data_IF_680527240352
#
_entry.id   IF_680527240352
#
_cell.length_a   1.000
_cell.length_b   1.000
_cell.length_c   1.000
_cell.angle_alpha   90.00
_cell.angle_beta   90.00
_cell.angle_gamma   90.00
#
_symmetry.space_group_name_H-M   'P 1'
#
loop_
_entity.id
_entity.type
_entity.pdbx_description
1 polymer ?
#
# COMPACT_ATOMS: atom_id res chain seq x y z
N UNK A 1 11.14 -19.80 18.59
CA UNK A 1 11.93 -18.92 17.45
C UNK A 1 11.02 -18.05 17.62
N UNK A 2 11.41 -16.61 17.49
CA UNK A 2 11.07 -15.25 17.16
C UNK A 2 11.18 -14.84 16.22
N UNK A 3 9.87 -14.88 15.45
CA UNK A 3 9.20 -14.35 13.91
C UNK A 3 9.98 -13.02 13.83
N UNK A 4 11.29 -13.03 13.31
CA UNK A 4 11.48 -11.81 12.52
C UNK A 4 10.18 -10.92 12.25
N UNK A 5 9.43 -10.50 12.56
CA UNK A 5 8.37 -9.31 11.71
C UNK A 5 9.40 -8.74 10.59
N UNK A 6 9.19 -9.43 9.51
CA UNK A 6 10.14 -9.13 8.32
C UNK A 6 9.27 -7.96 8.04
N UNK A 7 10.27 -6.70 7.73
CA UNK A 7 9.82 -5.12 7.33
C UNK A 7 8.91 -5.33 6.09
N UNK A 8 8.33 -5.15 5.70
CA UNK A 8 7.62 -4.78 4.41
C UNK A 8 7.96 -3.25 3.81
N UNK A 9 9.05 -3.48 3.37
CA UNK A 9 9.82 -1.85 2.69
C UNK A 9 9.44 -1.46 2.20
N UNK A 10 7.95 -2.04 1.01
CA UNK A 10 7.44 -1.19 -0.33
C UNK A 10 6.49 -0.41 0.52
N UNK A 11 5.88 -0.27 2.17
CA UNK A 11 4.81 0.16 1.81
C UNK A 11 5.47 1.72 2.78
N UNK A 12 6.81 1.54 2.39
CA UNK A 12 7.81 3.23 2.77
C UNK A 12 8.52 3.56 1.65
N UNK A 13 8.39 2.67 0.65
CA UNK A 13 9.03 3.62 -0.39
C UNK A 13 9.02 4.58 -0.98
N UNK A 14 10.06 5.42 -0.71
CA UNK A 14 9.91 7.03 -1.60
C UNK A 14 8.75 7.16 -2.40
N UNK A 15 7.74 8.27 -2.33
CA UNK A 15 7.40 9.00 -3.45
C UNK A 15 7.84 10.18 -4.68
N UNK A 16 9.13 10.52 -3.79
CA UNK A 16 9.74 11.82 -4.14
C UNK A 16 10.19 11.58 -5.60
N UNK A 17 10.81 10.25 -6.01
CA UNK A 17 11.73 10.02 -7.32
C UNK A 17 10.55 10.39 -8.70
N UNK A 18 9.41 10.12 -8.26
CA UNK A 18 8.28 9.95 -9.58
C UNK A 18 8.77 11.48 -10.49
N UNK A 19 8.45 11.34 -11.75
CA UNK A 19 8.77 12.45 -12.56
C UNK A 19 8.14 13.67 -12.26
N UNK A 20 8.33 14.70 -12.32
CA UNK A 20 8.16 16.24 -11.88
C UNK A 20 7.39 16.36 -13.11
N UNK A 21 6.93 15.17 -13.98
CA UNK A 21 6.30 15.72 -15.64
C UNK A 21 5.42 14.47 -15.85
N UNK A 22 4.60 14.98 -16.79
CA UNK A 22 4.05 13.77 -17.19
C UNK A 22 4.66 12.97 -18.20
N UNK A 23 4.94 11.88 -18.46
CA UNK A 23 5.74 10.71 -19.15
C UNK A 23 4.46 10.17 -20.29
N UNK A 24 5.08 9.72 -20.86
CA UNK A 24 4.34 8.76 -22.25
C UNK A 24 4.17 7.37 -21.26
N UNK A 25 2.63 7.11 -21.66
CA UNK A 25 1.74 5.89 -21.21
C UNK A 25 2.77 4.51 -21.54
N UNK A 26 2.43 3.42 -20.62
CA UNK A 26 3.22 2.49 -20.99
C UNK A 26 2.93 1.34 -21.70
N UNK A 27 2.75 1.33 -22.92
CA UNK A 27 2.95 0.22 -23.55
C UNK A 27 3.98 -0.23 -24.35
N UNK A 28 3.31 -1.68 -24.89
CA UNK A 28 4.18 -2.64 -25.97
C UNK A 28 4.60 -3.75 -25.37
N UNK A 29 3.91 -4.00 -24.08
CA UNK A 29 3.69 -5.27 -23.00
C UNK A 29 2.85 -5.83 -23.68
N UNK A 30 1.56 -5.46 -23.93
CA UNK A 30 0.46 -6.38 -24.48
C UNK A 30 0.51 -6.86 -25.38
N UNK A 31 1.47 -6.35 -26.40
CA UNK A 31 1.84 -6.83 -27.51
C UNK A 31 2.73 -8.41 -27.63
N UNK A 32 2.98 -8.62 -26.46
CA UNK A 32 3.95 -10.00 -26.10
C UNK A 32 3.02 -10.90 -25.44
N UNK A 33 2.92 -12.22 -25.94
CA UNK A 33 2.53 -13.48 -25.64
C UNK A 33 2.65 -13.66 -24.15
N UNK A 34 1.78 -14.22 -23.14
CA UNK A 34 2.24 -14.04 -21.56
C UNK A 34 2.73 -16.04 -21.92
N UNK A 35 3.82 -15.68 -20.96
CA UNK A 35 5.09 -16.98 -20.76
C UNK A 35 4.91 -17.29 -19.48
N UNK A 36 6.05 -18.71 -19.23
CA UNK A 36 6.16 -18.91 -17.93
C UNK A 36 7.17 -17.83 -17.03
N UNK A 37 6.95 -18.37 -15.80
CA UNK A 37 7.53 -17.00 -14.85
C UNK A 37 9.10 -16.91 -15.42
N UNK A 38 9.79 -18.19 -15.27
CA UNK A 38 11.19 -18.25 -15.93
C UNK A 38 11.53 -17.01 -17.40
N UNK A 39 10.94 -17.68 -18.23
CA UNK A 39 10.68 -17.24 -19.70
C UNK A 39 10.76 -15.49 -19.94
N UNK A 40 9.63 -15.53 -18.87
CA UNK A 40 9.30 -13.62 -18.23
C UNK A 40 10.62 -13.25 -17.70
N UNK A 41 11.31 -13.59 -16.40
CA UNK A 41 11.98 -13.14 -16.16
C UNK A 41 13.67 -13.07 -17.13
N UNK A 42 13.56 -14.27 -17.76
CA UNK A 42 15.60 -14.34 -18.22
C UNK A 42 15.69 -13.13 -18.89
N UNK A 43 14.63 -11.92 -19.98
CA UNK A 43 15.71 -10.84 -20.23
C UNK A 43 16.19 -10.03 -18.90
N UNK A 44 15.52 -9.63 -17.92
CA UNK A 44 15.47 -9.25 -16.88
C UNK A 44 16.57 -9.32 -15.74
N UNK A 45 17.18 -11.01 -16.45
CA UNK A 45 18.37 -11.49 -14.99
C UNK A 45 19.33 -10.95 -14.88
N UNK A 46 19.80 -10.05 -15.47
CA UNK A 46 21.15 -9.20 -15.43
C UNK A 46 20.89 -7.66 -15.36
N UNK A 47 20.08 -7.46 -14.96
CA UNK A 47 19.11 -6.27 -14.01
C UNK A 47 18.78 -6.79 -12.47
N UNK A 48 19.19 -7.99 -12.32
CA UNK A 48 18.82 -8.43 -11.17
C UNK A 48 20.22 -9.27 -10.17
N UNK A 49 19.34 -9.13 -8.86
CA UNK A 49 21.06 -10.26 -8.04
C UNK A 49 20.41 -11.74 -8.94
N UNK A 50 22.29 -11.89 -8.82
CA UNK A 50 22.73 -13.23 -9.46
C UNK A 50 21.77 -14.88 -8.79
N UNK A 51 20.68 -14.50 -7.44
CA UNK A 51 19.79 -15.06 -6.93
C UNK A 51 18.10 -15.32 -7.23
N UNK A 52 18.29 -14.48 -8.39
CA UNK A 52 16.94 -14.72 -8.74
C UNK A 52 16.24 -16.01 -9.36
N UNK A 53 16.91 -17.08 -10.00
CA UNK A 53 16.65 -18.67 -10.01
C UNK A 53 15.86 -19.15 -8.57
N UNK A 54 16.32 -18.69 -7.61
CA UNK A 54 16.35 -18.79 -5.99
C UNK A 54 14.71 -18.73 -5.78
N UNK A 55 14.72 -17.17 -5.95
CA UNK A 55 13.18 -16.25 -5.64
C UNK A 55 12.38 -17.22 -6.74
N UNK A 56 12.48 -16.68 -7.83
CA UNK A 56 11.83 -17.47 -8.78
C UNK A 56 10.94 -19.09 -8.68
N UNK A 57 12.34 -19.83 -8.16
CA UNK A 57 11.73 -21.04 -7.35
C UNK A 57 10.84 -21.59 -6.40
N UNK A 58 11.17 -20.19 -5.12
CA UNK A 58 10.38 -20.12 -4.11
C UNK A 58 9.22 -19.72 -4.28
N UNK A 59 9.14 -18.72 -5.39
CA UNK A 59 7.60 -18.18 -5.87
C UNK A 59 6.86 -18.95 -6.24
N UNK A 60 7.22 -19.69 -6.92
CA UNK A 60 6.22 -20.80 -7.80
C UNK A 60 6.13 -21.97 -7.17
N UNK A 61 6.89 -22.76 -6.06
CA UNK A 61 6.51 -23.67 -4.91
C UNK A 61 5.17 -23.05 -4.11
N UNK A 62 5.34 -21.39 -3.39
CA UNK A 62 4.26 -20.96 -3.08
C UNK A 62 3.29 -20.55 -3.49
N UNK A 63 3.04 -20.80 -5.06
CA UNK A 63 1.70 -20.68 -5.66
C UNK A 63 1.28 -21.62 -6.44
N UNK A 64 1.41 -23.39 -6.05
CA UNK A 64 0.88 -24.09 -6.50
C UNK A 64 -0.53 -24.65 -6.71
N UNK A 65 -1.02 -24.09 -6.02
CA UNK A 65 -2.70 -24.11 -6.10
C UNK A 65 -2.88 -22.56 -5.85
N UNK A 66 -3.17 -21.57 -6.78
CA UNK A 66 -3.60 -20.31 -6.44
C UNK A 66 -5.01 -19.97 -6.37
N UNK A 67 -5.68 -19.14 -5.93
CA UNK A 67 -6.85 -18.58 -5.71
C UNK A 67 -7.13 -17.44 -6.88
N UNK A 68 -8.29 -17.13 -7.33
CA UNK A 68 -8.77 -15.90 -8.58
C UNK A 68 -8.72 -16.35 -9.69
N UNK A 69 -8.74 -17.79 -10.23
CA UNK A 69 -8.53 -18.54 -11.13
C UNK A 69 -6.92 -17.81 -11.76
N UNK A 70 -5.36 -17.86 -11.14
CA UNK A 70 -5.22 -17.82 -11.71
C UNK A 70 -3.92 -18.82 -11.95
N UNK A 71 -3.22 -18.73 -12.97
CA UNK A 71 -2.23 -19.91 -13.33
C UNK A 71 -1.02 -19.46 -12.35
N UNK A 72 -0.53 -20.73 -11.96
CA UNK A 72 0.38 -20.45 -11.34
C UNK A 72 1.41 -19.59 -11.78
N UNK A 73 2.22 -19.77 -12.44
CA UNK A 73 3.07 -18.37 -12.99
C UNK A 73 2.86 -17.35 -12.65
N UNK A 74 1.13 -16.74 -12.96
CA UNK A 74 0.43 -15.74 -12.76
C UNK A 74 0.79 -15.18 -11.14
N UNK A 75 0.19 -16.33 -10.49
CA UNK A 75 0.30 -15.71 -8.70
C UNK A 75 1.68 -15.92 -8.48
N UNK A 76 2.74 -16.86 -8.81
CA UNK A 76 3.64 -16.70 -8.56
C UNK A 76 4.46 -15.31 -8.87
N UNK A 77 4.13 -14.68 -10.05
CA UNK A 77 4.42 -13.55 -10.60
C UNK A 77 4.13 -12.13 -9.64
N UNK A 78 3.25 -12.24 -9.15
CA UNK A 78 2.46 -11.56 -7.94
C UNK A 78 3.36 -11.71 -7.01
N UNK A 79 3.90 -13.71 -6.30
CA UNK A 79 4.44 -13.35 -5.11
C UNK A 79 5.74 -12.79 -5.43
N UNK A 80 6.77 -13.19 -6.30
CA UNK A 80 7.79 -12.43 -6.49
C UNK A 80 8.11 -11.15 -6.58
N UNK A 81 7.19 -10.55 -7.06
CA UNK A 81 6.90 -9.24 -6.55
C UNK A 81 6.95 -8.50 -4.83
N UNK A 82 6.55 -9.17 -4.76
CA UNK A 82 6.23 -9.28 -3.25
C UNK A 82 7.28 -9.98 -2.02
N UNK A 83 8.45 -10.41 -2.70
CA UNK A 83 9.48 -10.67 -2.02
C UNK A 83 10.32 -9.59 -1.61
N UNK A 84 10.65 -10.00 -0.24
CA UNK A 84 11.89 -9.03 0.03
C UNK A 84 13.22 -9.23 -0.37
N UNK A 85 14.34 -9.02 -1.08
CA UNK A 85 15.43 -9.95 -1.47
C UNK A 85 16.78 -9.57 -0.29
N UNK A 86 17.84 -10.41 -0.26
CA UNK A 86 18.80 -10.06 0.60
C UNK A 86 19.67 -8.88 0.62
N UNK A 87 19.48 -8.22 -0.44
CA UNK A 87 19.74 -6.68 -0.59
C UNK A 87 18.40 -5.99 -1.10
N UNK A 88 18.14 -5.33 -0.23
CA UNK A 88 16.58 -4.19 -0.82
C UNK A 88 16.60 -3.86 -2.21
N UNK A 89 17.99 -2.92 -2.04
CA UNK A 89 17.93 -1.94 -3.42
C UNK A 89 17.97 -2.84 -4.62
N UNK A 90 18.37 -4.26 -4.45
CA UNK A 90 18.24 -5.63 -5.62
C UNK A 90 16.73 -6.51 -5.87
N UNK A 91 15.96 -6.10 -4.97
CA UNK A 91 14.62 -7.22 -5.02
C UNK A 91 13.97 -6.42 -6.19
N UNK A 92 13.27 -7.43 -6.60
CA UNK A 92 12.45 -7.17 -8.22
C UNK A 92 11.90 -6.25 -8.23
N UNK A 93 10.87 -5.89 -7.29
CA UNK A 93 10.10 -4.91 -7.07
C UNK A 93 10.84 -3.03 -7.10
N UNK A 94 11.73 -3.06 -6.47
CA UNK A 94 12.91 -1.85 -6.37
C UNK A 94 12.90 -1.67 -8.01
N UNK A 95 13.52 -2.51 -8.59
CA UNK A 95 14.43 -2.30 -9.74
C UNK A 95 13.48 -2.12 -11.01
N UNK A 96 11.98 -2.91 -10.55
CA UNK A 96 10.78 -2.10 -11.81
C UNK A 96 10.68 -0.85 -11.17
N UNK A 97 9.80 -0.32 -10.05
CA UNK A 97 9.63 0.63 -9.88
C UNK A 97 10.13 1.44 -10.31
N UNK A 98 11.61 1.62 -9.95
CA UNK A 98 12.89 2.42 -10.35
C UNK A 98 12.86 2.46 -11.99
N UNK A 99 12.33 1.35 -12.60
CA UNK A 99 12.79 1.39 -13.95
C UNK A 99 11.38 1.87 -14.54
N UNK A 100 10.23 1.90 -14.10
CA UNK A 100 8.86 2.60 -14.30
C UNK A 100 9.30 3.91 -14.05
N UNK A 101 9.98 4.36 -13.06
CA UNK A 101 9.75 6.31 -13.10
C UNK A 101 10.80 6.98 -14.38
N UNK A 102 11.51 5.67 -14.60
CA UNK A 102 12.58 6.46 -15.66
C UNK A 102 11.64 6.95 -17.13
N UNK A 103 12.04 8.45 -17.67
CA UNK A 103 11.73 9.10 -18.39
C UNK A 103 12.03 7.93 -19.79
N UNK A 104 12.92 7.63 -19.77
CA UNK A 104 13.00 6.76 -21.18
C UNK A 104 12.75 5.61 -20.70
N UNK A 105 11.73 5.56 -21.64
CA UNK A 105 10.36 4.31 -21.84
C UNK A 105 11.30 3.13 -22.20
N UNK A 106 12.51 3.30 -23.31
CA UNK A 106 13.23 2.31 -24.12
C UNK A 106 13.66 1.11 -22.97
N UNK A 107 14.26 1.59 -21.60
CA UNK A 107 14.49 0.63 -20.49
C UNK A 107 13.57 -0.21 -19.76
N UNK A 108 12.24 0.01 -20.30
CA UNK A 108 11.04 -0.79 -19.89
C UNK A 108 10.95 -2.06 -20.79
N UNK A 109 11.48 -1.96 -22.08
CA UNK A 109 11.40 -2.82 -22.47
C UNK A 109 11.99 -4.48 -22.65
N UNK A 110 13.30 -4.59 -21.46
CA UNK A 110 13.54 -5.55 -20.81
C UNK A 110 12.42 -6.84 -20.22
N UNK A 111 11.41 -5.57 -19.65
CA UNK A 111 10.39 -5.96 -18.35
C UNK A 111 9.27 -6.24 -19.04
N UNK A 112 8.90 -6.00 -20.35
CA UNK A 112 7.58 -6.28 -21.01
C UNK A 112 7.24 -7.77 -20.93
N UNK A 113 7.78 -8.75 -21.06
CA UNK A 113 7.69 -10.26 -20.85
C UNK A 113 7.17 -10.19 -19.37
N UNK A 114 8.03 -9.71 -18.17
CA UNK A 114 7.61 -9.95 -16.48
C UNK A 114 6.11 -9.31 -16.56
N UNK A 115 6.53 -7.84 -16.94
CA UNK A 115 4.92 -7.24 -17.15
C UNK A 115 3.77 -7.66 -17.51
N UNK A 116 3.73 -8.24 -18.49
CA UNK A 116 2.86 -8.93 -19.29
C UNK A 116 2.38 -9.93 -18.42
N UNK A 117 3.08 -10.90 -18.10
CA UNK A 117 2.55 -11.60 -16.69
C UNK A 117 2.22 -11.42 -15.53
N UNK A 118 2.63 -10.22 -15.33
CA UNK A 118 2.40 -9.95 -13.74
C UNK A 118 0.97 -8.89 -13.73
N UNK A 119 0.79 -7.86 -15.07
CA UNK A 119 -0.24 -6.79 -15.04
C UNK A 119 -1.33 -8.36 -15.53
N UNK A 120 -1.33 -9.55 -16.73
CA UNK A 120 -2.35 -10.06 -16.96
C UNK A 120 -2.58 -10.90 -15.70
N UNK A 121 -2.02 -11.37 -14.43
CA UNK A 121 -2.21 -11.75 -12.95
C UNK A 121 -3.16 -10.45 -12.57
N UNK A 122 -2.75 -9.44 -12.28
CA UNK A 122 -3.14 -8.11 -11.49
C UNK A 122 -4.31 -7.64 -12.24
N UNK A 123 -4.51 -7.76 -13.24
CA UNK A 123 -6.14 -7.23 -14.11
C UNK A 123 -7.40 -8.34 -13.55
N UNK A 124 -6.66 -9.98 -13.62
CA UNK A 124 -7.33 -10.82 -13.34
C UNK A 124 -8.05 -10.92 -11.47
N UNK A 125 -7.21 -10.47 -10.92
CA UNK A 125 -7.57 -9.93 -9.48
C UNK A 125 -8.93 -9.25 -9.15
N UNK A 126 -10.09 -9.58 -8.32
CA UNK A 126 -10.99 -8.40 -8.32
C UNK A 126 -10.78 -7.05 -7.86
N UNK A 127 -11.59 -6.31 -7.87
CA UNK A 127 -11.31 -5.03 -6.79
C UNK A 127 -11.10 -5.39 -5.35
N UNK A 128 -10.06 -4.14 -5.09
CA UNK A 128 -10.35 -4.40 -3.43
C UNK A 128 -11.90 -3.34 -3.16
N UNK A 129 -12.17 -4.15 -1.76
CA UNK A 129 -13.68 -3.77 -1.77
C UNK A 129 -13.36 -2.55 -0.70
N UNK A 130 -12.03 -2.43 -0.23
CA UNK A 130 -11.42 -1.16 0.39
C UNK A 130 -11.22 -0.18 -0.71
N UNK A 131 -12.31 1.21 -0.95
CA UNK A 131 -11.60 2.03 -1.72
C UNK A 131 -10.94 3.09 -0.86
N UNK A 132 -10.44 3.23 0.37
CA UNK A 132 -10.16 4.07 1.07
C UNK A 132 -8.47 3.28 1.92
N UNK A 133 -7.18 3.81 1.00
CA UNK A 133 -6.11 3.23 1.49
C UNK A 133 -5.24 4.31 1.76
N UNK A 134 -3.93 3.60 2.59
CA UNK A 134 -2.91 4.37 3.36
C UNK A 134 -1.54 4.05 3.04
N UNK A 135 -0.46 4.94 2.72
CA UNK A 135 0.55 4.74 2.47
C UNK A 135 1.30 5.25 3.59
N UNK A 136 2.59 5.11 3.83
CA UNK A 136 3.35 5.70 4.68
C UNK A 136 4.54 6.44 3.82
N UNK A 137 5.29 7.66 4.05
CA UNK A 137 6.61 7.92 3.90
C UNK A 137 7.54 8.60 5.22
N UNK A 138 9.30 7.94 4.94
CA UNK A 138 9.43 9.05 6.36
C UNK A 138 10.00 10.02 5.91
N UNK A 139 9.32 10.93 4.96
CA UNK A 139 10.09 12.20 4.59
C UNK A 139 8.49 13.34 4.28
N UNK A 140 8.97 14.36 4.68
CA UNK A 140 7.81 15.66 4.05
C UNK A 140 7.89 15.62 2.57
N UNK A 141 6.51 15.33 2.16
CA UNK A 141 6.53 15.97 0.57
C UNK A 141 5.54 17.30 0.71
N UNK A 142 5.03 17.59 1.38
CA UNK A 142 3.70 18.60 1.62
C UNK A 142 3.48 18.98 0.53
N UNK A 143 5.19 20.22 0.13
CA UNK A 143 5.36 21.05 -0.86
C UNK A 143 5.43 20.38 -2.60
N UNK A 144 5.57 19.06 -2.73
CA UNK A 144 5.38 18.67 -3.77
C UNK A 144 3.91 17.77 -4.09
N UNK A 145 2.88 18.14 -3.14
CA UNK A 145 1.15 17.75 -3.30
C UNK A 145 0.64 18.98 -3.23
N UNK A 146 1.01 20.59 -3.55
CA UNK A 146 -0.27 21.29 -2.98
C UNK A 146 -1.54 20.77 -3.91
N UNK A 147 -2.83 21.33 -3.36
CA UNK A 147 -4.28 21.25 -2.95
C UNK A 147 -4.45 21.52 -4.62
N UNK A 148 -5.24 20.35 -5.52
CA UNK A 148 -5.82 20.64 -6.91
C UNK A 148 -4.61 20.16 -7.68
N UNK A 149 -3.74 19.94 -7.35
CA UNK A 149 -2.37 19.37 -8.00
C UNK A 149 -2.96 18.03 -8.70
N UNK A 150 -2.85 17.47 -10.02
CA UNK A 150 -3.06 16.32 -10.77
C UNK A 150 -1.66 15.72 -11.13
N UNK A 151 -1.10 14.39 -11.15
CA UNK A 151 -0.64 13.90 -11.08
C UNK A 151 -0.81 12.35 -11.75
N UNK A 152 0.64 11.75 -11.61
CA UNK A 152 0.68 10.17 -12.08
C UNK A 152 1.01 9.73 -11.49
N UNK A 153 1.09 8.61 -10.71
CA UNK A 153 2.47 7.78 -9.95
C UNK A 153 2.52 6.48 -10.49
N UNK A 154 3.85 6.29 -11.30
CA UNK A 154 4.06 5.81 -12.63
C UNK A 154 4.70 4.27 -11.94
N UNK A 155 5.25 4.43 -10.79
CA UNK A 155 5.59 2.83 -10.14
C UNK A 155 4.51 2.11 -9.56
N UNK A 156 4.41 0.75 -9.41
CA UNK A 156 3.22 0.34 -8.61
C UNK A 156 3.38 0.33 -7.10
N UNK A 157 2.12 1.27 -6.54
CA UNK A 157 2.06 1.59 -5.03
C UNK A 157 1.39 0.71 -3.77
N UNK A 158 2.41 0.51 -3.07
CA UNK A 158 2.18 -0.47 -2.18
C UNK A 158 1.31 0.18 -1.10
N UNK A 159 -0.25 -0.54 -0.70
CA UNK A 159 -0.69 0.55 0.51
C UNK A 159 -1.06 -0.62 1.69
N UNK A 160 -2.03 -0.20 2.43
CA UNK A 160 -2.30 -0.68 3.57
C UNK A 160 -4.27 -0.41 3.83
N UNK A 161 -5.05 -1.19 3.93
CA UNK A 161 -6.43 -0.82 4.28
C UNK A 161 -6.20 -0.53 5.51
N UNK A 162 -5.42 -0.85 6.21
CA UNK A 162 -4.96 -0.36 8.16
C UNK A 162 -4.17 0.87 8.45
N UNK A 163 -4.75 2.23 8.76
CA UNK A 163 -3.91 2.89 9.15
C UNK A 163 -3.16 2.88 10.50
N UNK A 164 -3.49 2.13 11.47
CA UNK A 164 -2.74 1.55 12.69
C UNK A 164 -1.71 0.71 12.08
N UNK A 165 -1.64 -0.06 10.68
CA UNK A 165 -0.02 -0.54 10.74
C UNK A 165 0.79 0.85 10.41
N UNK A 166 0.68 1.16 10.19
CA UNK A 166 1.47 2.87 10.02
C UNK A 166 1.71 3.32 11.20
N UNK A 167 1.74 3.11 12.64
CA UNK A 167 2.12 3.52 13.59
C UNK A 167 3.14 3.09 14.34
N UNK A 168 3.27 1.73 13.81
CA UNK A 168 4.25 0.47 13.76
C UNK A 168 5.59 0.96 13.34
N UNK A 169 6.40 0.50 15.09
CA UNK A 169 7.97 1.33 14.43
C UNK A 169 8.79 0.64 13.15
N UNK A 170 8.11 -0.51 13.01
CA UNK A 170 8.35 -1.19 11.73
C UNK A 170 8.17 -0.60 10.57
N UNK A 171 7.26 0.59 10.56
CA UNK A 171 5.97 1.11 9.05
C UNK A 171 7.05 2.51 9.60
N UNK A 172 6.31 3.22 9.64
CA UNK A 172 5.99 5.26 9.36
C UNK A 172 6.60 5.47 11.56
N UNK A 173 6.23 4.72 11.90
CA UNK A 173 6.11 4.71 12.97
C UNK A 173 5.13 6.23 13.74
N UNK A 174 5.62 7.03 14.73
CA UNK A 174 5.15 8.15 15.71
C UNK A 174 5.74 9.30 15.79
N UNK A 175 7.31 8.98 15.42
CA UNK A 175 8.24 9.67 15.50
C UNK A 175 8.85 10.51 14.06
N UNK A 176 9.27 11.54 14.02
CA UNK A 176 10.29 11.98 13.18
C UNK A 176 9.71 12.53 12.06
N UNK A 177 9.98 13.34 10.75
CA UNK A 177 9.13 13.54 9.45
C UNK A 177 8.61 12.57 8.92
N UNK A 178 7.47 12.84 8.58
CA UNK A 178 6.88 11.39 8.11
C UNK A 178 5.45 12.16 7.02
N UNK A 179 5.21 11.79 5.98
CA UNK A 179 3.92 11.84 5.40
C UNK A 179 2.71 10.76 5.29
N UNK A 180 2.04 11.05 5.34
CA UNK A 180 0.91 9.47 5.09
C UNK A 180 -0.32 10.01 4.08
N UNK A 181 -0.13 9.06 3.16
CA UNK A 181 -0.94 9.43 1.98
C UNK A 181 -2.23 9.06 2.41
N UNK A 182 -3.24 9.46 2.28
CA UNK A 182 -5.03 8.81 2.17
C UNK A 182 -5.51 9.07 1.12
N UNK A 183 -5.63 7.65 0.56
CA UNK A 183 -5.97 7.62 -0.77
C UNK A 183 -7.32 7.09 -1.14
N UNK A 184 -8.44 8.07 -1.91
CA UNK A 184 -9.65 7.04 -2.44
C UNK A 184 -8.98 6.44 -3.77
N UNK A 185 -9.21 4.95 -3.93
CA UNK A 185 -8.94 4.55 -5.42
C UNK A 185 -9.93 3.37 -5.55
N UNK A 186 -10.59 3.04 -6.73
CA UNK A 186 -10.86 1.90 -7.51
C UNK A 186 -10.56 1.04 -8.06
N UNK A 187 -9.27 1.45 -8.37
CA UNK A 187 -8.37 0.58 -8.99
C UNK A 187 -7.42 -0.57 -8.37
N UNK A 188 -7.11 -0.37 -7.01
CA UNK A 188 -6.59 -0.95 -6.14
C UNK A 188 -6.84 -2.41 -5.87
N UNK A 189 -5.77 -3.47 -5.71
CA UNK A 189 -6.21 -4.92 -5.71
C UNK A 189 -5.42 -5.49 -4.65
N UNK A 190 -6.14 -6.28 -3.79
CA UNK A 190 -6.12 -6.79 -2.82
C UNK A 190 -5.21 -8.45 -2.77
N UNK A 191 -3.71 -8.29 -2.97
CA UNK A 191 -2.27 -9.29 -3.34
C UNK A 191 -1.93 -10.25 -2.33
N UNK A 192 -2.86 -10.18 -1.11
CA UNK A 192 -2.97 -10.96 0.12
C UNK A 192 -2.71 -12.76 -0.29
N UNK A 193 -3.44 -12.84 -1.26
CA UNK A 193 -3.08 -14.50 -1.45
C UNK A 193 -2.06 -14.86 -2.47
N UNK A 194 -1.61 -14.06 -2.89
CA UNK A 194 -0.67 -14.16 -3.65
C UNK A 194 0.05 -13.07 -3.77
N UNK A 195 0.92 -13.10 -2.32
CA UNK A 195 2.17 -11.95 -1.70
C UNK A 195 2.78 -13.39 -1.06
N UNK A 196 3.83 -12.86 -0.77
CA UNK A 196 4.92 -13.57 -0.28
C UNK A 196 4.74 -13.26 1.69
N UNK A 197 4.17 -12.05 2.14
CA UNK A 197 3.48 -12.20 2.81
C UNK A 197 2.11 -12.03 3.15
N UNK A 198 1.51 -13.68 3.53
CA UNK A 198 0.26 -13.50 4.01
C UNK A 198 -0.37 -13.15 4.71
N UNK A 199 0.09 -12.31 6.10
CA UNK A 199 -0.24 -11.65 6.76
C UNK A 199 -0.92 -10.21 6.75
N UNK A 200 -0.63 -9.75 5.79
CA UNK A 200 -0.35 -8.02 5.40
C UNK A 200 -2.20 -7.97 4.06
N UNK A 201 -2.97 -7.40 4.61
CA UNK A 201 -3.85 -6.99 3.62
C UNK A 201 -3.28 -5.79 3.09
N UNK A 202 -2.38 -6.07 2.17
CA UNK A 202 -1.30 -4.96 1.00
C UNK A 202 -2.17 -4.89 -0.33
N UNK A 203 -2.70 -3.57 -0.34
CA UNK A 203 -3.61 -3.44 -1.52
C UNK A 203 -2.46 -2.71 -2.50
N UNK A 204 -2.55 -3.24 -3.66
CA UNK A 204 -1.30 -2.92 -4.91
C UNK A 204 -2.18 -1.93 -6.01
N UNK A 205 -2.08 -0.75 -5.63
CA UNK A 205 -2.32 0.07 -7.17
C UNK A 205 -1.43 0.25 -8.18
N UNK A 206 -1.96 -0.10 -9.11
CA UNK A 206 -1.74 -0.25 -11.00
C UNK A 206 -0.37 1.09 -11.26
N UNK A 207 0.82 0.66 -11.96
CA UNK A 207 1.36 2.05 -12.34
C UNK A 207 0.67 2.84 -13.40
N UNK A 208 0.93 3.96 -13.23
CA UNK A 208 0.36 5.41 -14.14
C UNK A 208 -0.76 5.42 -13.49
N UNK A 209 -1.49 5.16 -12.02
CA UNK A 209 -2.41 5.50 -11.45
C UNK A 209 -2.29 6.89 -11.58
N UNK A 210 -3.51 7.78 -12.07
CA UNK A 210 -3.66 9.34 -11.95
C UNK A 210 -4.97 9.68 -10.89
N UNK A 211 -4.22 10.78 -10.01
CA UNK A 211 -4.59 11.15 -9.10
C UNK A 211 -4.57 12.64 -8.73
N UNK A 212 -5.77 13.49 -7.96
CA UNK A 212 -5.81 14.68 -7.51
C UNK A 212 -5.33 14.92 -5.96
N UNK A 213 -4.60 15.67 -5.53
CA UNK A 213 -4.78 16.04 -4.33
C UNK A 213 -5.71 17.06 -4.00
N UNK A 214 -6.73 16.20 -3.04
CA UNK A 214 -7.67 17.08 -2.65
C UNK A 214 -7.76 17.93 -1.77
N UNK A 215 -6.98 17.74 -0.76
CA UNK A 215 -6.40 18.48 0.41
C UNK A 215 -5.75 17.76 1.58
N UNK A 216 -4.49 18.85 2.57
CA UNK A 216 -3.50 17.92 3.22
C UNK A 216 -3.66 18.85 3.95
N UNK A 217 -3.32 18.05 5.80
CA UNK A 217 -3.63 18.64 6.60
C UNK A 217 -2.09 18.33 7.96
N UNK A 218 -1.47 19.13 8.51
CA UNK A 218 -0.23 18.96 9.46
C UNK A 218 -0.65 18.75 11.08
N UNK A 219 -1.67 17.78 11.18
CA UNK A 219 -1.80 17.89 12.29
C UNK A 219 -1.20 17.87 13.52
N UNK A 220 0.50 17.11 13.35
CA UNK A 220 1.52 17.43 14.52
C UNK A 220 2.80 17.68 13.98
N UNK A 221 3.64 18.30 14.51
CA UNK A 221 5.13 18.54 14.10
C UNK A 221 5.47 17.40 13.64
N UNK A 222 5.90 17.45 12.15
CA UNK A 222 6.56 16.83 11.56
C UNK A 222 5.94 15.45 11.25
N UNK A 223 4.21 15.80 11.27
CA UNK A 223 3.80 14.37 10.51
C UNK A 223 2.33 15.69 9.33
N UNK A 224 2.58 15.01 7.96
CA UNK A 224 1.63 15.46 7.01
C UNK A 224 0.49 14.62 6.76
N UNK A 225 -0.59 14.71 6.13
CA UNK A 225 -1.56 14.12 5.72
C UNK A 225 -1.92 14.46 4.85
N UNK A 226 -2.11 14.31 3.32
CA UNK A 226 -2.26 14.15 2.13
C UNK A 226 -3.13 13.70 1.46
N UNK A 227 -4.74 13.84 1.27
CA UNK A 227 -5.79 13.41 0.69
C UNK A 227 -5.65 13.35 -0.93
N UNK A 228 -5.56 12.27 -1.16
CA UNK A 228 -5.64 11.75 -2.65
C UNK A 228 -6.39 11.33 -3.10
N UNK A 229 -7.68 11.26 -4.23
CA UNK A 229 -8.34 11.03 -5.04
C UNK A 229 -8.03 10.52 -6.54
N UNK A 230 -8.26 9.26 -6.78
CA UNK A 230 -7.92 8.82 -8.16
C UNK A 230 -9.15 9.09 -8.79
N UNK A 231 -8.36 9.64 -10.03
CA UNK A 231 -9.47 10.21 -11.14
C UNK A 231 -9.15 9.86 -12.93
N UNK A 232 -10.27 10.08 -13.20
CA UNK A 232 -9.52 9.56 -14.87
C UNK A 232 -8.77 10.52 -15.54
N UNK A 233 -7.91 9.61 -16.17
CA UNK A 233 -6.30 10.17 -16.77
C UNK A 233 -7.04 10.92 -18.35
N UNK A 234 -6.78 11.84 -18.44
CA UNK A 234 -6.36 12.72 -20.17
C UNK A 234 -6.59 11.51 -21.28
N UNK A 235 -5.67 10.65 -20.41
CA UNK A 235 -5.79 9.22 -21.88
C UNK A 235 -5.27 8.04 -21.20
N UNK A 236 -5.07 6.81 -21.72
CA UNK A 236 -4.87 5.59 -21.16
C UNK A 236 -3.31 5.62 -20.98
N UNK A 237 -2.91 5.39 -19.42
CA UNK A 237 -1.51 5.70 -18.73
C UNK A 237 -1.06 4.30 -18.92
N UNK A 238 -1.67 3.06 -18.67
CA UNK A 238 -1.45 1.79 -19.51
C UNK A 238 -2.23 1.14 -19.73
N UNK A 239 -1.43 0.65 -20.71
CA UNK A 239 -2.43 -0.60 -21.64
C UNK A 239 -2.96 -1.46 -20.87
N UNK A 240 -3.96 -2.57 -21.43
CA UNK A 240 -4.44 -3.75 -21.04
C UNK A 240 -3.64 -4.53 -21.56
N UNK A 241 -3.46 -5.75 -20.65
CA UNK A 241 -2.44 -6.53 -20.96
C UNK A 241 -3.57 -7.80 -21.92
N UNK A 242 -4.49 -7.50 -21.73
CA UNK A 242 -5.53 -8.94 -22.73
C UNK A 242 -6.98 -8.07 -22.55
N UNK A 243 -7.89 -8.36 -23.45
CA UNK A 243 -9.25 -7.49 -23.77
C UNK A 243 -10.17 -7.91 -22.47
N UNK A 244 -10.22 -6.63 -21.53
CA UNK A 244 -10.99 -7.09 -20.45
C UNK A 244 -12.28 -7.18 -20.56
N UNK A 245 -12.66 -6.98 -21.57
CA UNK A 245 -13.88 -7.65 -21.47
C UNK A 245 -14.73 -8.91 -21.51
N UNK A 246 -13.18 -10.12 -21.61
CA UNK A 246 -13.26 -11.06 -21.68
C UNK A 246 -13.69 -11.82 -20.11
N UNK A 247 -13.38 -11.04 -19.24
CA UNK A 247 -13.25 -10.84 -17.71
C UNK A 247 -14.72 -10.74 -17.32
N UNK A 248 -15.50 -9.98 -17.84
CA UNK A 248 -16.76 -9.49 -17.80
C UNK A 248 -17.88 -10.57 -18.33
N UNK A 249 -17.32 -11.61 -19.21
CA UNK A 249 -18.35 -12.98 -19.43
C UNK A 249 -17.96 -14.12 -18.83
N UNK A 250 -16.42 -14.24 -17.98
CA UNK A 250 -16.11 -15.17 -17.34
C UNK A 250 -16.41 -15.00 -15.76
N UNK A 251 -17.00 -13.98 -15.07
CA UNK A 251 -17.68 -13.77 -13.93
C UNK A 251 -18.89 -14.03 -13.78
N UNK A 252 -19.71 -14.94 -12.72
CA UNK A 252 -21.17 -14.59 -13.21
C UNK A 252 -21.34 -13.32 -12.69
N UNK A 253 -22.52 -12.77 -12.99
CA UNK A 253 -23.38 -11.33 -12.37
C UNK A 253 -23.27 -11.31 -10.71
N UNK A 254 -22.47 -10.41 -10.15
CA UNK A 254 -23.02 -10.19 -8.90
C UNK A 254 -24.29 -9.63 -8.62
N UNK A 255 -25.35 -10.64 -8.08
CA UNK A 255 -26.19 -10.32 -7.69
C UNK A 255 -26.28 -9.60 -6.59
N UNK A 256 -26.45 -8.49 -6.65
CA UNK A 256 -26.75 -7.21 -5.26
C UNK A 256 -27.70 -7.93 -4.95
N UNK A 257 -27.99 -8.33 -3.15
CA UNK A 257 -28.99 -8.17 -2.81
C UNK A 257 -30.52 -7.42 -3.42
N UNK A 258 -31.06 -8.22 -3.92
CA UNK A 258 -32.34 -6.96 -3.92
C UNK A 258 -33.10 -6.61 -2.60
N UNK A 259 -32.92 -5.84 -2.28
CA UNK A 259 -34.18 -4.89 -1.24
C UNK A 259 -35.45 -5.50 -2.04
N UNK A 260 -36.01 -6.52 -1.58
CA UNK A 260 -37.32 -6.81 -1.29
C UNK A 260 -37.76 -5.86 -0.81
N UNK A 261 -38.87 -4.63 -1.22
CA UNK A 261 -39.48 -3.81 -0.51
C UNK A 261 -41.20 -4.48 -0.42
N UNK A 262 -41.26 -4.53 0.47
CA UNK A 262 -42.73 -5.58 0.62
C UNK A 262 -43.94 -4.54 -0.03
N UNK A 263 -44.74 -4.57 -1.03
CA UNK A 263 -45.95 -3.94 -1.21
C UNK A 263 -46.97 -4.42 -1.18
N UNK A 264 -47.19 -4.61 0.10
CA UNK A 264 -48.66 -4.54 1.08
C UNK A 264 -48.37 -3.45 2.46
N UNK A 265 -48.91 -2.41 2.11
CA UNK A 265 -49.63 -1.99 3.12
C UNK A 265 -50.07 0.21 2.91
N UNK A 266 -49.99 0.28 1.59
CA UNK A 266 -51.11 1.42 1.11
C UNK A 266 -52.44 1.29 0.79
N UNK A 267 -53.39 1.50 2.18
CA UNK A 267 -54.60 1.98 2.51
C UNK A 267 -54.85 1.93 3.70
N UNK A 268 -54.52 2.99 4.34
CA UNK A 268 -55.04 3.56 5.62
C UNK A 268 -54.33 4.80 6.33
N UNK A 269 -54.94 5.87 5.87
CA UNK A 269 -54.98 7.49 6.60
C UNK A 269 -54.86 8.26 5.69
N UNK A 270 -56.49 8.68 5.06
CA UNK A 270 -56.73 9.97 4.84
C UNK A 270 -58.09 10.65 5.40
N UNK A 271 -57.91 10.70 6.58
CA UNK A 271 -58.99 11.70 7.01
C UNK A 271 -58.10 12.53 8.74
N UNK A 272 -58.47 13.80 8.75
CA UNK A 272 -58.28 14.63 9.88
C UNK A 272 -56.94 15.37 9.83
N UNK A 273 -56.64 17.02 9.73
CA UNK A 273 -56.58 17.81 10.20
C UNK A 273 -56.82 18.23 11.41
N UNK A 274 -55.84 18.62 11.91
CA UNK A 274 -55.87 19.97 12.95
C UNK A 274 -55.39 19.53 14.25
N UNK A 275 -55.33 20.76 14.75
CA UNK A 275 -54.66 21.09 16.09
C UNK A 275 -53.51 20.89 17.02
N UNK A 276 -52.70 21.92 17.61
CA UNK A 276 -52.17 21.97 18.74
C UNK A 276 -50.63 22.14 18.99
N UNK A 277 -49.89 23.52 19.63
CA UNK A 277 -48.93 24.01 19.89
C UNK A 277 -48.23 23.75 21.37
N UNK A 278 -46.86 23.39 21.51
CA UNK A 278 -46.16 24.13 22.23
C UNK A 278 -46.12 23.13 23.54
N UNK A 279 -45.13 23.58 24.45
CA UNK A 279 -44.36 22.87 25.52
C UNK A 279 -43.78 21.49 25.50
N UNK A 280 -42.38 21.85 26.37
CA UNK A 280 -41.81 22.31 26.99
C UNK A 280 -40.52 21.57 27.71
N UNK A 281 -39.55 22.20 27.89
CA UNK A 281 -37.87 22.23 28.24
C UNK A 281 -37.39 20.87 29.38
N UNK A 282 -36.64 20.23 29.48
CA UNK A 282 -35.60 19.70 29.64
C UNK A 282 -35.53 18.81 31.71
N UNK A 283 -34.80 18.21 32.24
CA UNK A 283 -33.36 18.27 31.69
C UNK A 283 -32.58 17.01 32.35
N UNK A 284 -30.97 16.59 31.47
CA UNK A 284 -30.10 15.98 32.65
C UNK A 284 -29.91 14.46 33.39
N UNK A 285 -28.57 14.09 32.83
CA UNK A 285 -27.97 13.39 33.10
C UNK A 285 -27.65 11.49 33.30
N UNK A 286 -26.75 10.89 33.86
CA UNK A 286 -25.41 10.59 33.51
C UNK A 286 -24.46 9.24 32.91
N UNK A 287 -23.84 9.37 32.44
CA UNK A 287 -22.63 8.71 32.46
C UNK A 287 -22.24 7.66 33.53
N UNK A 288 -22.18 6.55 33.20
CA UNK A 288 -20.62 5.53 33.99
C UNK A 288 -20.93 3.94 33.69
N UNK A 289 -20.06 3.27 32.99
CA UNK A 289 -19.38 2.13 32.72
C UNK A 289 -18.26 1.31 31.84
N UNK A 290 -17.38 1.78 32.02
CA UNK A 290 -16.28 1.18 33.10
C UNK A 290 -15.74 -0.42 31.90
N UNK A 291 -14.79 -0.48 31.22
CA UNK A 291 -14.39 -1.59 30.99
C UNK A 291 -13.60 -2.83 31.63
N UNK A 292 -14.01 -3.99 31.92
CA UNK A 292 -13.12 -5.05 32.20
C UNK A 292 -11.99 -5.42 31.19
N UNK A 293 -10.46 -5.56 31.65
CA UNK A 293 -9.67 -6.30 31.41
C UNK A 293 -8.22 -5.99 31.88
N UNK A 294 -8.30 -6.00 33.10
CA UNK A 294 -7.18 -6.24 33.89
C UNK A 294 -7.29 -7.50 33.78
N UNK A 295 -5.44 -8.20 33.68
CA UNK A 295 -4.39 -9.25 33.77
C UNK A 295 -3.41 -9.20 34.06
N UNK A 296 -3.26 -9.40 35.34
CA UNK A 296 -2.03 -9.46 36.18
C UNK A 296 -0.88 -11.09 35.31
N UNK A 297 -0.02 -9.96 35.64
CA UNK A 297 1.56 -11.04 35.46
C UNK A 297 2.77 -9.85 35.69
N UNK A 298 3.15 -10.06 36.85
CA UNK A 298 4.36 -9.89 37.61
C UNK A 298 5.44 -10.50 37.56
N UNK A 299 6.92 -10.86 36.99
CA UNK A 299 7.96 -11.38 37.19
C UNK A 299 8.28 -11.52 38.83
N UNK A 300 9.28 -12.19 39.67
CA UNK A 300 9.84 -11.75 40.75
C UNK A 300 11.11 -11.02 40.71
N UNK A 301 11.58 -10.35 42.07
CA UNK A 301 12.93 -9.71 42.21
C UNK A 301 13.61 -11.04 42.64
N UNK A 302 15.41 -10.78 43.00
CA UNK A 302 16.50 -11.11 43.09
C UNK A 302 17.11 -11.99 42.55
N UNK A 303 18.47 -12.23 42.42
CA UNK A 303 19.72 -11.71 43.61
C UNK A 303 20.96 -11.43 42.86
N UNK A 304 21.63 -10.40 43.42
CA UNK A 304 22.40 -10.00 43.03
C UNK A 304 23.89 -10.82 43.24
N UNK A 305 25.01 -10.69 41.93
CA UNK A 305 26.55 -10.70 41.94
C UNK A 305 27.31 -10.06 41.43
N UNK A 306 27.77 -8.88 42.53
CA UNK A 306 28.64 -7.99 41.95
C UNK A 306 30.70 -8.90 42.17
N UNK A 307 31.32 -8.85 40.99
CA UNK A 307 32.85 -8.44 41.81
C UNK A 307 33.49 -6.94 41.64
N UNK A 308 34.87 -6.69 41.94
CA UNK A 308 34.82 -5.72 42.68
C UNK A 308 35.50 -4.18 41.85
N UNK A 309 35.60 -2.95 43.03
CA UNK A 309 36.45 -2.09 43.20
C UNK A 309 37.66 -2.05 42.18
N UNK A 310 38.78 -0.67 41.75
CA UNK A 310 37.98 0.44 41.79
C UNK A 310 39.20 1.69 40.45
N UNK A 311 38.83 2.52 40.42
CA UNK A 311 39.28 3.71 41.51
C UNK A 311 39.43 5.09 40.63
N UNK A 312 38.34 6.25 40.97
CA UNK A 312 39.08 7.64 40.42
C UNK A 312 39.79 7.70 39.37
N UNK A 313 39.14 8.76 38.63
CA UNK A 313 39.64 10.72 38.81
C UNK A 313 39.12 11.02 37.62
N UNK A 314 38.20 12.04 37.74
CA UNK A 314 38.48 13.21 36.83
C UNK A 314 38.58 14.66 37.56
N UNK A 315 38.65 16.09 37.14
CA UNK A 315 38.47 16.25 35.85
C UNK A 315 39.54 17.01 34.72
N UNK A 316 39.47 17.24 33.53
CA UNK A 316 40.09 18.69 33.03
C UNK A 316 39.00 19.40 31.58
N UNK A 317 38.93 19.90 31.98
CA UNK A 317 38.20 21.00 30.94
C UNK A 317 39.27 21.10 29.63
N UNK A 318 38.51 21.84 28.48
CA UNK A 318 39.14 23.24 27.70
C UNK A 318 38.17 23.23 26.58
N UNK A 319 37.84 24.62 26.55
CA UNK A 319 36.88 25.31 25.52
C UNK A 319 37.81 25.20 24.03
N UNK A 320 37.01 25.47 23.00
CA UNK A 320 37.44 25.93 21.80
C UNK A 320 36.41 25.49 20.64
N UNK A 321 35.40 26.88 20.26
CA UNK A 321 35.51 27.68 19.50
C UNK A 321 35.53 27.60 17.60
N UNK A 322 34.18 28.08 17.44
CA UNK A 322 33.48 28.39 16.27
C UNK A 322 34.91 28.60 15.02
N UNK A 323 34.87 28.44 13.91
CA UNK A 323 35.10 28.84 12.84
C UNK A 323 34.38 28.49 11.38
N UNK A 324 34.02 29.78 10.84
CA UNK A 324 32.86 29.78 9.67
C UNK A 324 33.80 30.17 8.73
N UNK A 325 34.42 29.94 7.90
CA UNK A 325 34.64 30.16 6.87
C UNK A 325 33.96 29.73 5.39
N UNK A 326 33.59 29.49 4.01
CA UNK A 326 33.43 31.22 3.55
C UNK A 326 32.56 31.43 2.45
#
# INVERSE_FOLDING_TARGET
MATSTAINHRLLESVRDEPKRMLVPIYGYEEVTVKSLEDACEPIKDLLDHQLKQYITVAKMNSSDPEDKLTQDESASIHLYTMEWTKHDNSLYMKLNQTLRLVDRSKLKPWFKYLKLFLTAFFKLPPSKDTLVWRGVCEDLSALYPKGKEFAWWAFTSCTTSINVLESPNYLGKSGTRTIFSIQTNSGKLVRAHSYFDNEDEILLPPGIYLKVVSSLNPADGLHIIHLQEIEPPHKMLADPFDLNELKHALPPTKLPAHTVNPQKEEEYSSSSSVISELSEQPLYPSIFQSPYQSSFQPPYESSLQPPYGSSFQPSSKKGKFIVFS
#
